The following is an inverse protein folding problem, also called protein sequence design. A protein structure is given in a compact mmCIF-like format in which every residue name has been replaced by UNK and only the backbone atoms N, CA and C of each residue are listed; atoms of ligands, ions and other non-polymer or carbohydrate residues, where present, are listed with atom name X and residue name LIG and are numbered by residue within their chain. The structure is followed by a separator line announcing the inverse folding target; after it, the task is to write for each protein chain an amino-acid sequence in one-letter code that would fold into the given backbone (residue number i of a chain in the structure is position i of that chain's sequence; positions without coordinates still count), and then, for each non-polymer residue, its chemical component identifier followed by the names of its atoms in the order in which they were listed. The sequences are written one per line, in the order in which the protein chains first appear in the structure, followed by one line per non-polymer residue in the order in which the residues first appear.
data_IF_242242204857
#
_entry.id   IF_242242204857
#
_cell.length_a   1.000
_cell.length_b   1.000
_cell.length_c   1.000
_cell.angle_alpha   90.00
_cell.angle_beta   90.00
_cell.angle_gamma   90.00
#
_symmetry.space_group_name_H-M   'P 1'
#
loop_
_entity.id
_entity.type
_entity.pdbx_description
1 polymer ?
#
# COMPACT_ATOMS: atom_id res chain seq x y z
N UNK A 1 52.62 86.27 -19.89
CA UNK A 1 51.22 86.98 -20.37
C UNK A 1 50.17 85.89 -20.61
N UNK A 2 49.00 86.01 -21.01
CA UNK A 2 47.79 85.27 -21.52
C UNK A 2 47.51 84.35 -20.61
N UNK A 3 45.64 83.88 -20.90
CA UNK A 3 45.09 82.72 -20.01
C UNK A 3 44.47 82.05 -21.37
N UNK A 4 43.97 80.74 -20.54
CA UNK A 4 42.51 80.37 -21.28
C UNK A 4 42.60 78.73 -20.20
N UNK A 5 41.57 78.97 -19.33
CA UNK A 5 40.16 78.08 -19.64
C UNK A 5 40.50 76.60 -19.45
N UNK A 6 39.70 75.94 -18.55
CA UNK A 6 39.24 74.71 -18.79
C UNK A 6 37.69 74.29 -19.71
N UNK A 7 38.14 72.79 -19.67
CA UNK A 7 36.84 72.88 -19.44
C UNK A 7 36.80 70.98 -18.31
N UNK A 8 35.65 70.32 -17.77
CA UNK A 8 35.55 69.32 -17.96
C UNK A 8 35.26 68.24 -18.74
N UNK A 9 35.78 67.14 -18.50
CA UNK A 9 35.32 65.70 -19.06
C UNK A 9 35.50 64.56 -18.44
N UNK A 10 34.04 64.33 -17.76
CA UNK A 10 33.31 63.20 -17.08
C UNK A 10 33.49 62.15 -18.00
N UNK A 11 34.27 61.21 -17.54
CA UNK A 11 34.46 60.13 -18.32
C UNK A 11 33.64 59.10 -17.22
N UNK A 12 32.68 58.25 -17.83
CA UNK A 12 31.99 57.56 -17.06
C UNK A 12 32.26 55.97 -16.59
N UNK A 13 32.25 55.75 -15.70
CA UNK A 13 32.49 53.82 -15.62
C UNK A 13 30.85 53.30 -15.67
N UNK A 14 31.88 52.46 -16.64
CA UNK A 14 30.65 51.51 -17.30
C UNK A 14 30.37 50.44 -16.18
N UNK A 15 29.78 50.32 -15.30
CA UNK A 15 29.20 49.65 -14.62
C UNK A 15 28.39 48.88 -15.49
N UNK A 16 29.05 47.13 -16.10
CA UNK A 16 27.95 46.25 -16.40
C UNK A 16 27.62 45.42 -15.65
N UNK A 17 25.58 45.81 -15.32
CA UNK A 17 25.30 45.17 -14.65
C UNK A 17 25.22 43.87 -15.21
N UNK A 18 26.15 42.72 -14.41
CA UNK A 18 25.17 41.26 -14.87
C UNK A 18 23.71 40.93 -14.36
N UNK A 19 22.86 41.37 -15.19
CA UNK A 19 21.47 40.85 -14.96
C UNK A 19 22.01 39.18 -15.02
N UNK A 20 22.53 38.58 -14.17
CA UNK A 20 22.73 37.30 -14.02
C UNK A 20 20.76 36.99 -14.11
N UNK A 21 20.33 37.06 -15.34
CA UNK A 21 19.31 35.75 -15.62
C UNK A 21 19.36 35.07 -14.42
N UNK A 22 18.57 34.29 -13.47
CA UNK A 22 18.11 33.11 -13.22
C UNK A 22 17.52 32.38 -14.15
N UNK A 23 18.50 31.24 -15.11
CA UNK A 23 18.12 30.35 -15.38
C UNK A 23 17.12 29.61 -14.65
N UNK A 24 16.10 29.61 -14.93
CA UNK A 24 15.42 28.55 -14.19
C UNK A 24 16.00 27.16 -15.49
N UNK A 25 16.34 26.07 -13.86
CA UNK A 25 16.80 24.84 -14.98
C UNK A 25 15.58 24.45 -15.26
N UNK A 26 15.29 23.47 -16.38
CA UNK A 26 14.06 23.00 -16.53
C UNK A 26 14.30 21.81 -15.76
N UNK A 27 13.54 21.99 -14.69
CA UNK A 27 13.20 20.52 -13.67
C UNK A 27 11.97 20.05 -14.41
N UNK A 28 12.83 18.32 -13.92
CA UNK A 28 12.02 17.30 -14.88
C UNK A 28 10.54 17.06 -14.52
N UNK A 29 9.64 16.85 -15.09
CA UNK A 29 8.51 16.26 -15.13
C UNK A 29 8.59 14.64 -14.39
N UNK A 30 8.23 14.91 -13.00
CA UNK A 30 8.05 13.39 -12.63
C UNK A 30 6.33 12.76 -11.62
N UNK A 31 6.47 11.87 -11.75
CA UNK A 31 5.44 11.20 -11.55
C UNK A 31 5.64 10.25 -10.55
N UNK A 32 4.27 9.61 -9.29
CA UNK A 32 4.25 9.16 -8.46
C UNK A 32 3.11 8.83 -8.16
N UNK A 33 3.05 7.26 -7.81
CA UNK A 33 1.99 6.28 -7.90
C UNK A 33 0.87 6.78 -6.88
N UNK A 34 0.93 6.75 -5.34
CA UNK A 34 0.31 7.17 -4.97
C UNK A 34 0.39 8.63 -3.70
N UNK A 35 -0.67 9.00 -3.19
CA UNK A 35 -0.56 9.94 -2.33
C UNK A 35 0.53 9.91 -1.33
N UNK A 36 1.23 9.05 -0.50
CA UNK A 36 2.18 8.72 0.41
C UNK A 36 3.49 9.19 -0.54
N UNK A 37 3.71 8.26 -1.45
CA UNK A 37 4.77 8.71 -1.64
C UNK A 37 4.96 9.84 -2.93
N UNK A 38 3.93 10.68 -3.58
CA UNK A 38 3.63 12.21 -3.78
C UNK A 38 4.26 12.51 -3.04
N UNK A 39 3.84 13.17 -1.84
CA UNK A 39 4.23 13.79 -0.86
C UNK A 39 5.12 13.55 -0.14
N UNK A 40 6.37 12.41 -0.09
CA UNK A 40 7.63 12.08 0.24
C UNK A 40 8.48 12.60 -1.63
N UNK A 41 8.06 12.81 -2.66
CA UNK A 41 8.50 13.24 -3.93
C UNK A 41 8.60 15.05 -3.54
N UNK A 42 7.34 15.20 -3.21
CA UNK A 42 7.26 16.87 -3.38
C UNK A 42 8.01 17.78 -1.88
N UNK A 43 8.31 16.30 -1.30
CA UNK A 43 8.75 17.10 0.33
C UNK A 43 10.52 17.41 -0.04
N UNK A 44 10.85 16.30 -1.09
CA UNK A 44 12.01 16.38 -1.48
C UNK A 44 12.11 17.36 -3.06
N UNK A 45 11.18 17.96 -3.31
CA UNK A 45 11.20 18.84 -4.48
C UNK A 45 10.64 20.15 -4.35
N UNK A 46 10.84 20.22 -2.73
CA UNK A 46 10.19 21.72 -2.25
C UNK A 46 10.75 22.72 -2.94
N UNK A 47 10.56 23.51 -3.14
CA UNK A 47 11.18 24.77 -3.54
C UNK A 47 11.70 24.44 -5.19
N UNK A 48 11.57 23.73 -5.69
CA UNK A 48 12.00 23.18 -7.19
C UNK A 48 10.96 23.00 -7.75
N UNK A 49 10.12 22.12 -7.59
CA UNK A 49 8.94 21.86 -8.46
C UNK A 49 8.06 20.80 -7.63
N UNK A 50 6.88 20.03 -8.95
CA UNK A 50 6.24 18.90 -8.06
C UNK A 50 5.74 18.25 -8.84
N UNK A 51 5.58 16.99 -8.17
CA UNK A 51 5.54 15.94 -9.00
C UNK A 51 3.59 15.90 -9.60
N UNK A 52 3.27 15.09 -10.10
CA UNK A 52 1.54 14.26 -10.85
C UNK A 52 1.44 13.35 -9.83
N UNK A 53 0.41 13.22 -9.73
CA UNK A 53 -0.20 11.88 -8.42
C UNK A 53 -0.79 11.00 -9.58
N UNK A 54 -0.82 9.84 -9.62
CA UNK A 54 -1.19 8.69 -10.78
C UNK A 54 -2.60 8.19 -10.23
N UNK A 55 -2.54 7.91 -9.00
CA UNK A 55 -3.78 7.14 -7.98
C UNK A 55 -4.17 7.87 -7.37
N UNK A 56 -5.48 8.50 -7.97
CA UNK A 56 -6.03 9.73 -7.63
C UNK A 56 -6.96 9.67 -5.73
N UNK A 57 -6.96 10.68 -5.19
CA UNK A 57 -6.95 10.80 -3.59
C UNK A 57 -8.53 10.02 -3.66
N UNK A 58 -8.34 8.84 -2.60
CA UNK A 58 -9.52 7.97 -2.68
C UNK A 58 -9.79 7.09 -3.23
N UNK A 59 -9.09 6.80 -4.37
CA UNK A 59 -9.17 5.68 -4.88
C UNK A 59 -7.92 4.25 -4.44
N UNK A 60 -8.80 2.99 -4.15
CA UNK A 60 -7.72 2.19 -4.30
C UNK A 60 -6.36 1.82 -4.87
N UNK A 61 -5.31 2.12 -4.54
CA UNK A 61 -4.21 1.55 -5.84
C UNK A 61 -4.36 -0.26 -6.50
N UNK A 62 -4.84 -0.93 -5.55
CA UNK A 62 -5.10 -2.47 -5.99
C UNK A 62 -5.69 -2.56 -7.20
N UNK A 63 -7.14 -1.39 -6.95
CA UNK A 63 -7.71 -1.60 -8.61
C UNK A 63 -7.90 -0.56 -8.60
N UNK A 64 -7.00 -0.06 -10.10
CA UNK A 64 -7.03 1.41 -10.74
C UNK A 64 -7.49 1.21 -12.27
N UNK A 65 -7.75 2.17 -12.73
CA UNK A 65 -8.26 2.57 -13.73
C UNK A 65 -7.64 3.77 -14.41
N UNK A 66 -6.33 4.34 -15.20
CA UNK A 66 -5.85 5.34 -15.48
C UNK A 66 -7.01 6.41 -16.54
N UNK A 67 -7.27 7.25 -15.34
CA UNK A 67 -7.68 8.78 -16.53
C UNK A 67 -6.71 9.26 -17.68
N UNK A 68 -7.19 9.44 -18.62
CA UNK A 68 -6.50 10.28 -19.95
C UNK A 68 -5.32 11.21 -19.12
N UNK A 69 -5.56 11.99 -17.77
CA UNK A 69 -4.35 12.66 -17.49
C UNK A 69 -3.21 12.44 -16.99
N UNK A 70 -3.49 11.28 -16.47
CA UNK A 70 -2.71 10.71 -15.85
C UNK A 70 -1.72 9.61 -16.80
N UNK A 71 -2.33 9.18 -17.30
CA UNK A 71 -1.47 8.76 -18.89
C UNK A 71 -0.97 9.06 -19.44
N UNK A 72 -1.40 10.64 -19.60
CA UNK A 72 -0.81 12.12 -19.75
C UNK A 72 0.55 12.47 -19.02
N UNK A 73 0.20 11.83 -17.79
CA UNK A 73 1.51 12.40 -16.95
C UNK A 73 2.95 11.57 -17.20
N UNK A 74 2.34 9.86 -17.40
CA UNK A 74 3.09 8.87 -17.45
C UNK A 74 4.12 8.87 -18.08
N UNK A 75 3.35 9.88 -19.71
CA UNK A 75 3.72 9.76 -21.32
C UNK A 75 5.15 11.02 -21.25
N UNK A 76 4.67 12.12 -20.01
CA UNK A 76 5.96 12.99 -20.05
C UNK A 76 6.48 12.75 -19.14
N UNK A 77 6.25 11.89 -17.84
CA UNK A 77 7.38 11.51 -16.79
C UNK A 77 9.18 11.43 -17.11
N UNK A 78 10.00 12.39 -16.72
CA UNK A 78 11.59 12.01 -16.99
C UNK A 78 11.91 10.91 -15.75
N UNK A 79 11.12 11.16 -14.68
CA UNK A 79 11.20 10.04 -13.27
C UNK A 79 9.79 9.62 -13.35
N UNK A 80 9.74 7.92 -12.77
CA UNK A 80 8.40 7.80 -11.77
C UNK A 80 8.89 7.07 -10.73
N UNK A 81 8.03 7.24 -9.42
CA UNK A 81 8.60 6.70 -8.48
C UNK A 81 7.31 6.12 -7.98
N UNK A 82 7.68 4.98 -7.50
CA UNK A 82 6.42 3.49 -6.96
C UNK A 82 6.61 2.90 -5.84
N UNK A 83 5.81 2.55 -5.62
CA UNK A 83 5.85 1.65 -4.63
C UNK A 83 6.38 -0.51 -5.00
N UNK A 84 5.88 -0.48 -5.79
CA UNK A 84 6.31 -1.62 -6.84
C UNK A 84 5.28 -2.46 -7.45
N UNK A 85 5.81 -3.40 -7.94
CA UNK A 85 5.17 -4.36 -8.65
C UNK A 85 4.06 -5.23 -7.29
N UNK A 86 4.35 -5.77 -6.59
CA UNK A 86 3.65 -6.00 -5.41
C UNK A 86 2.28 -5.45 -4.78
N UNK A 87 2.45 -4.19 -5.08
CA UNK A 87 0.91 -3.33 -4.64
C UNK A 87 0.11 -3.38 -6.23
N UNK A 88 1.05 -2.40 -7.17
CA UNK A 88 0.09 -1.85 -8.49
C UNK A 88 0.63 -2.81 -9.31
N UNK A 89 0.97 -4.31 -9.93
CA UNK A 89 0.77 -4.57 -10.76
C UNK A 89 0.28 -3.94 -12.59
N UNK A 90 -0.98 -3.10 -12.05
CA UNK A 90 -1.58 -2.77 -12.97
C UNK A 90 -0.40 -1.64 -13.72
N UNK A 91 0.19 -1.02 -12.76
CA UNK A 91 0.58 0.26 -13.06
C UNK A 91 2.17 0.04 -13.60
N UNK A 92 2.26 -1.02 -13.05
CA UNK A 92 3.88 -1.58 -14.13
C UNK A 92 3.54 -1.72 -15.66
N UNK A 93 2.88 -2.24 -16.19
CA UNK A 93 2.40 -2.84 -17.26
C UNK A 93 2.12 -1.41 -18.10
N UNK A 94 1.48 -0.13 -17.47
CA UNK A 94 1.39 1.06 -17.66
C UNK A 94 2.70 1.57 -17.71
N UNK A 95 3.63 2.26 -17.01
CA UNK A 95 4.91 2.33 -17.02
C UNK A 95 5.47 1.94 -18.70
N UNK A 96 5.27 0.52 -18.66
CA UNK A 96 6.22 -0.02 -19.46
C UNK A 96 5.55 0.59 -20.97
N UNK A 97 4.39 0.68 -21.11
CA UNK A 97 3.83 1.05 -22.16
C UNK A 97 3.99 2.74 -22.61
N UNK A 98 3.86 3.58 -22.01
CA UNK A 98 3.66 4.95 -21.62
C UNK A 98 4.80 5.69 -21.53
N UNK A 99 6.09 5.20 -20.18
CA UNK A 99 6.94 5.81 -19.58
C UNK A 99 8.26 5.05 -20.22
N UNK A 100 8.12 4.71 -21.44
CA UNK A 100 9.39 3.94 -21.78
C UNK A 100 11.05 4.91 -22.14
N UNK A 101 11.12 5.55 -22.08
CA UNK A 101 12.55 6.83 -21.89
C UNK A 101 12.18 7.17 -20.58
N UNK A 102 11.54 6.86 -19.46
CA UNK A 102 11.74 7.55 -17.83
C UNK A 102 12.41 6.60 -16.85
N UNK A 103 13.11 7.58 -16.12
CA UNK A 103 13.86 7.12 -14.82
C UNK A 103 13.22 6.17 -14.02
N UNK A 104 12.24 5.21 -14.14
CA UNK A 104 11.50 4.51 -12.72
C UNK A 104 12.42 3.94 -11.82
N UNK A 105 11.75 4.37 -10.69
CA UNK A 105 12.35 3.81 -9.21
C UNK A 105 11.29 3.40 -8.27
N UNK A 106 11.19 2.45 -8.39
CA UNK A 106 10.96 1.04 -7.24
C UNK A 106 11.47 1.55 -5.78
N UNK A 107 10.68 1.77 -5.34
CA UNK A 107 10.68 2.29 -3.29
C UNK A 107 10.73 1.19 -2.83
N UNK A 108 10.23 -0.22 -3.38
CA UNK A 108 10.61 -1.69 -2.36
C UNK A 108 12.01 -1.88 -2.40
N UNK A 109 12.60 -1.99 -4.15
CA UNK A 109 14.12 -2.19 -4.43
C UNK A 109 15.03 -1.02 -4.01
N UNK A 110 14.35 0.21 -3.17
CA UNK A 110 15.47 1.11 -2.75
C UNK A 110 16.30 0.56 -1.61
N UNK A 111 17.83 1.40 -1.65
CA UNK A 111 18.72 1.00 -0.56
C UNK A 111 18.22 1.33 1.05
N UNK A 112 17.82 0.04 1.63
CA UNK A 112 17.46 0.36 3.10
C UNK A 112 16.11 0.36 3.91
N UNK A 113 15.48 -0.05 2.24
CA UNK A 113 13.71 -0.55 2.25
C UNK A 113 13.95 -1.30 3.67
N UNK A 114 12.87 -1.93 4.57
CA UNK A 114 12.14 -3.07 5.02
C UNK A 114 11.47 -3.52 4.25
N UNK A 115 11.44 -4.61 3.81
CA UNK A 115 10.34 -5.50 3.50
C UNK A 115 9.74 -6.67 4.99
N UNK A 116 8.36 -6.77 5.12
CA UNK A 116 7.87 -7.78 5.79
C UNK A 116 6.93 -8.67 4.93
N UNK A 117 7.06 -9.95 5.14
CA UNK A 117 5.90 -11.29 4.47
C UNK A 117 5.16 -11.07 4.65
N UNK A 118 3.91 -11.69 4.13
CA UNK A 118 2.67 -11.35 3.54
C UNK A 118 1.83 -11.88 5.06
N UNK A 119 1.24 -11.60 5.95
CA UNK A 119 0.37 -12.27 6.50
C UNK A 119 -1.03 -13.18 6.20
N UNK A 120 -0.66 -14.43 6.95
CA UNK A 120 -1.52 -15.66 6.10
C UNK A 120 -2.85 -15.44 7.23
N UNK A 121 -4.13 -15.82 7.18
CA UNK A 121 -5.37 -15.69 7.94
C UNK A 121 -5.68 -14.75 8.38
N UNK A 122 -6.95 -15.22 9.42
CA UNK A 122 -7.82 -13.84 10.14
C UNK A 122 -6.67 -12.91 11.19
N UNK A 123 -6.28 -13.49 12.00
CA UNK A 123 -5.53 -13.74 13.10
C UNK A 123 -4.35 -13.30 13.32
N UNK A 124 -3.36 -13.60 12.53
CA UNK A 124 -1.83 -12.85 12.38
C UNK A 124 -1.18 -14.13 13.40
N UNK A 125 -1.66 -15.25 13.53
CA UNK A 125 -0.93 -16.20 14.24
C UNK A 125 -0.41 -17.09 13.39
N UNK A 126 0.98 -17.20 13.33
CA UNK A 126 1.61 -18.01 12.47
C UNK A 126 1.00 -19.67 12.34
N UNK A 127 0.68 -20.17 11.21
CA UNK A 127 0.14 -21.54 11.27
C UNK A 127 1.15 -22.70 11.32
N UNK A 128 1.16 -23.12 12.76
CA UNK A 128 1.95 -23.92 13.36
C UNK A 128 1.15 -25.22 12.53
N UNK A 129 1.88 -26.22 11.23
CA UNK A 129 1.29 -27.21 10.85
C UNK A 129 2.45 -28.03 11.78
N UNK A 130 1.32 -28.31 13.34
CA UNK A 130 1.79 -29.34 13.84
C UNK A 130 1.29 -30.76 13.65
N UNK A 131 2.22 -31.76 12.84
CA UNK A 131 2.35 -32.67 12.19
C UNK A 131 1.51 -33.89 13.13
N UNK A 132 -0.11 -33.60 12.93
CA UNK A 132 -0.89 -34.92 13.70
C UNK A 132 -0.76 -35.96 12.92
N UNK A 133 0.58 -36.61 12.96
CA UNK A 133 0.60 -38.36 12.56
C UNK A 133 -0.91 -39.12 12.85
N UNK A 134 -1.84 -38.87 11.75
CA UNK A 134 -3.26 -39.86 12.22
C UNK A 134 -3.08 -41.23 11.23
N UNK A 135 -1.55 -41.77 11.88
CA UNK A 135 -1.85 -43.17 11.74
C UNK A 135 -2.94 -44.21 11.94
N UNK A 136 -4.32 -43.88 11.40
CA UNK A 136 -5.69 -44.78 11.72
C UNK A 136 -5.48 -45.94 11.26
N UNK A 137 -5.74 -47.02 11.86
CA UNK A 137 -5.16 -48.75 12.03
C UNK A 137 -6.77 -49.14 11.26
N UNK A 138 -6.55 -49.78 10.35
CA UNK A 138 -8.55 -50.09 9.70
C UNK A 138 -8.51 -51.26 10.71
N UNK A 139 -9.33 -51.70 11.20
CA UNK A 139 -10.56 -52.25 11.80
C UNK A 139 -11.40 -53.06 10.73
N UNK A 140 -11.69 -54.16 10.28
CA UNK A 140 -12.52 -54.77 9.37
C UNK A 140 -13.63 -55.06 10.38
N UNK A 141 -15.03 -54.92 9.88
CA UNK A 141 -16.24 -55.26 10.53
C UNK A 141 -17.19 -55.69 9.54
N UNK A 142 -17.20 -56.57 8.85
CA UNK A 142 -18.01 -57.70 8.39
C UNK A 142 -19.63 -57.48 8.98
N UNK A 143 -20.55 -57.58 8.02
CA UNK A 143 -22.03 -58.37 8.44
C UNK A 143 -22.69 -58.27 7.18
N UNK A 144 -23.46 -59.43 6.96
CA UNK A 144 -24.24 -59.55 5.57
C UNK A 144 -25.60 -59.61 5.70
N UNK A 145 -26.55 -59.83 4.72
CA UNK A 145 -27.69 -60.23 5.19
C UNK A 145 -28.72 -60.12 6.10
N UNK A 146 -29.67 -59.34 4.96
CA UNK A 146 -31.46 -59.66 5.30
C UNK A 146 -32.09 -59.34 4.00
N UNK A 147 -32.82 -60.21 3.36
CA UNK A 147 -33.68 -59.99 2.16
C UNK A 147 -35.50 -59.82 2.85
N UNK A 148 -35.94 -59.26 1.80
CA UNK A 148 -37.08 -60.00 1.00
C UNK A 148 -38.56 -59.17 0.89
N UNK A 149 -39.41 -59.02 -0.21
CA UNK A 149 -40.30 -59.14 -0.51
C UNK A 149 -40.84 -57.65 -0.86
N UNK A 150 -41.76 -57.19 -1.45
CA UNK A 150 -42.19 -57.61 -3.03
C UNK A 150 -43.53 -56.61 -3.31
N UNK A 151 -43.49 -56.70 -4.95
CA UNK A 151 -44.89 -55.94 -5.60
C UNK A 151 -45.21 -54.58 -5.37
N UNK A 152 -45.98 -53.96 -6.75
CA UNK A 152 -45.83 -54.29 -8.03
C UNK A 152 -45.90 -53.24 -8.86
N UNK A 153 -45.80 -52.81 -10.26
CA UNK A 153 -46.03 -52.67 -11.35
C UNK A 153 -46.75 -51.02 -11.34
N UNK A 154 -46.96 -49.99 -12.21
CA UNK A 154 -46.50 -49.57 -13.20
C UNK A 154 -45.70 -48.04 -13.47
N UNK A 155 -44.97 -47.49 -14.85
CA UNK A 155 -45.30 -48.13 -16.07
C UNK A 155 -44.43 -46.99 -17.06
N UNK A 156 -44.60 -46.92 -18.37
CA UNK A 156 -44.23 -45.41 -19.31
C UNK A 156 -42.40 -45.56 -19.28
N UNK A 157 -41.44 -46.06 -20.31
CA UNK A 157 -41.89 -45.65 -22.09
C UNK A 157 -40.97 -44.45 -22.39
N UNK A 158 -40.09 -44.65 -22.37
CA UNK A 158 -39.01 -44.85 -23.57
C UNK A 158 -37.58 -43.40 -24.28
N UNK A 159 -37.16 -43.60 -25.06
CA UNK A 159 -36.47 -42.52 -25.82
C UNK A 159 -35.01 -42.76 -25.95
N UNK A 160 -34.46 -44.00 -26.58
CA UNK A 160 -32.97 -44.51 -26.58
C UNK A 160 -32.37 -43.32 -27.48
N UNK A 161 -31.01 -42.77 -26.77
CA UNK A 161 -30.06 -43.25 -27.66
C UNK A 161 -28.65 -44.09 -27.18
N UNK A 162 -27.69 -44.92 -27.85
CA UNK A 162 -26.67 -45.04 -27.40
C UNK A 162 -25.66 -44.83 -27.78
N UNK A 163 -24.66 -45.90 -26.99
CA UNK A 163 -23.37 -45.84 -27.55
C UNK A 163 -22.29 -45.32 -27.64
N UNK A 164 -21.34 -44.79 -26.87
CA UNK A 164 -20.09 -46.09 -26.51
C UNK A 164 -19.34 -46.17 -25.29
N UNK A 165 -18.55 -47.73 -25.46
CA UNK A 165 -17.83 -47.64 -24.57
C UNK A 165 -16.10 -47.60 -24.47
N UNK A 166 -15.63 -47.95 -23.52
CA UNK A 166 -14.24 -48.57 -23.11
C UNK A 166 -12.88 -47.67 -22.69
N UNK A 167 -12.83 -47.57 -22.14
CA UNK A 167 -11.10 -48.02 -21.49
C UNK A 167 -10.62 -46.41 -20.77
N UNK A 168 -9.72 -46.78 -19.52
CA UNK A 168 -9.08 -46.09 -18.91
C UNK A 168 -7.48 -45.28 -19.06
N UNK A 169 -7.39 -44.31 -18.64
CA UNK A 169 -6.20 -44.28 -18.88
C UNK A 169 -6.14 -42.53 -17.99
N UNK A 170 -5.23 -43.28 -16.54
CA UNK A 170 -5.06 -42.55 -15.09
C UNK A 170 -3.97 -41.18 -15.51
N UNK A 171 -4.92 -39.92 -16.32
CA UNK A 171 -3.99 -38.60 -16.01
C UNK A 171 -4.28 -37.88 -15.02
N UNK A 172 -3.36 -38.73 -13.67
CA UNK A 172 -3.42 -37.48 -12.61
C UNK A 172 -2.78 -36.31 -13.44
N UNK A 173 -3.17 -35.16 -14.15
CA UNK A 173 -2.76 -33.67 -14.11
C UNK A 173 -2.68 -33.48 -12.81
N UNK A 174 -1.53 -33.18 -12.12
CA UNK A 174 -1.42 -32.20 -11.12
C UNK A 174 -1.97 -31.04 -11.30
N UNK A 175 -2.85 -30.27 -10.45
CA UNK A 175 -3.27 -29.17 -10.33
C UNK A 175 -2.18 -28.51 -10.08
N UNK A 176 -1.13 -28.45 -10.48
CA UNK A 176 -0.65 -26.82 -10.26
C UNK A 176 -1.09 -25.72 -10.26
N UNK A 177 -2.26 -25.36 -9.30
CA UNK A 177 -2.67 -24.19 -8.36
C UNK A 177 -1.60 -22.96 -9.35
N UNK A 178 -2.06 -22.79 -9.97
CA UNK A 178 -1.01 -21.72 -10.51
C UNK A 178 -1.38 -20.24 -9.82
N UNK A 179 -0.51 -20.31 -8.71
CA UNK A 179 -0.35 -19.44 -7.31
C UNK A 179 -1.02 -17.68 -8.20
N UNK A 180 -1.88 -17.58 -7.31
CA UNK A 180 -2.65 -16.21 -7.54
C UNK A 180 -1.83 -15.26 -7.97
N UNK A 181 -0.66 -14.75 -7.92
CA UNK A 181 -0.22 -13.41 -8.32
C UNK A 181 -0.47 -12.57 -6.92
N UNK A 182 0.21 -12.76 -5.75
CA UNK A 182 0.08 -12.73 -4.80
C UNK A 182 1.84 -12.11 -4.50
N UNK A 183 1.89 -11.08 -3.94
CA UNK A 183 3.71 -10.90 -3.93
C UNK A 183 4.35 -11.57 -2.71
N UNK A 184 5.25 -11.53 -2.71
CA UNK A 184 6.28 -12.09 -1.74
C UNK A 184 5.82 -11.40 -0.14
N UNK A 185 5.58 -10.22 -0.15
CA UNK A 185 5.82 -9.10 0.73
C UNK A 185 4.69 -8.57 1.03
N UNK A 186 4.57 -7.60 2.29
CA UNK A 186 2.93 -6.86 2.58
C UNK A 186 3.71 -5.78 1.82
N UNK A 187 2.39 -5.01 0.45
CA UNK A 187 2.88 -4.05 -0.53
C UNK A 187 2.64 -2.76 0.75
N UNK A 188 2.23 -2.93 1.52
CA UNK A 188 1.92 -1.38 2.41
C UNK A 188 3.23 -0.96 2.76
N UNK A 189 4.29 -0.52 2.86
CA UNK A 189 5.52 -0.40 2.79
C UNK A 189 5.75 0.80 3.63
N UNK A 190 4.56 1.60 3.19
CA UNK A 190 4.65 3.35 3.32
C UNK A 190 4.36 4.10 4.50
N UNK A 191 3.97 2.95 5.54
CA UNK A 191 3.31 3.25 6.75
C UNK A 191 4.19 2.74 7.99
N UNK A 192 5.74 3.03 6.95
CA UNK A 192 6.76 2.36 8.26
C UNK A 192 7.45 3.94 7.33
N UNK A 193 7.62 4.80 9.08
CA UNK A 193 8.44 5.62 9.02
C UNK A 193 9.76 5.88 8.55
N UNK A 194 10.44 4.58 8.92
CA UNK A 194 11.77 4.17 8.57
C UNK A 194 12.06 3.95 6.93
N UNK A 195 10.94 3.69 6.49
CA UNK A 195 11.09 3.27 4.76
C UNK A 195 10.37 4.62 4.33
N UNK A 196 9.90 5.04 4.58
CA UNK A 196 9.67 6.68 4.40
C UNK A 196 11.10 7.66 4.45
N UNK A 197 11.84 7.32 5.88
CA UNK A 197 12.99 7.91 5.76
C UNK A 197 14.43 7.32 4.74
N UNK A 198 14.48 6.06 4.17
CA UNK A 198 14.91 5.26 3.45
C UNK A 198 14.71 5.93 2.25
N UNK A 199 13.81 6.29 1.81
CA UNK A 199 13.62 6.71 0.52
C UNK A 199 13.56 7.92 -0.06
N UNK A 200 13.19 9.09 0.77
CA UNK A 200 13.52 10.48 0.82
C UNK A 200 15.09 10.44 0.46
N UNK A 201 16.00 9.46 0.58
CA UNK A 201 17.37 10.17 0.73
C UNK A 201 17.49 8.69 -1.09
N UNK A 202 16.77 8.00 -1.51
CA UNK A 202 16.42 7.23 -2.88
C UNK A 202 16.21 8.36 -4.16
N UNK A 203 14.73 8.69 -3.44
CA UNK A 203 14.29 9.89 -4.27
C UNK A 203 15.59 11.02 -4.53
N UNK A 204 16.04 12.06 -3.45
CA UNK A 204 16.97 12.74 -3.81
C UNK A 204 18.00 12.15 -4.64
N UNK A 205 18.47 10.98 -4.49
CA UNK A 205 19.67 10.80 -5.33
C UNK A 205 19.02 10.58 -6.65
N UNK A 206 18.12 10.16 -6.79
CA UNK A 206 17.24 10.02 -8.87
C UNK A 206 17.56 11.19 -9.17
N UNK A 207 16.71 12.42 -8.49
CA UNK A 207 16.05 13.49 -8.83
C UNK A 207 17.89 14.45 -8.89
N UNK A 208 18.88 14.53 -8.34
CA UNK A 208 19.84 15.05 -8.50
C UNK A 208 20.84 14.49 -9.53
N UNK A 209 20.35 13.22 -9.90
CA UNK A 209 20.97 12.35 -11.25
C UNK A 209 20.52 13.18 -12.31
N UNK A 210 19.22 13.22 -12.45
CA UNK A 210 18.38 13.91 -13.53
C UNK A 210 18.62 15.51 -13.54
N UNK A 211 18.24 16.03 -12.49
CA UNK A 211 18.77 17.87 -12.38
C UNK A 211 19.84 17.90 -11.48
N UNK A 212 21.24 18.05 -11.74
CA UNK A 212 22.73 17.96 -11.33
C UNK A 212 22.14 19.71 -10.68
N UNK A 213 21.77 20.15 -11.31
CA UNK A 213 21.92 21.56 -10.69
C UNK A 213 21.20 22.05 -9.53
N UNK A 214 20.30 21.24 -9.39
CA UNK A 214 19.32 21.31 -7.78
C UNK A 214 19.40 20.46 -7.17
N UNK A 215 20.33 19.82 -7.37
CA UNK A 215 20.64 18.61 -6.46
C UNK A 215 21.24 19.02 -5.44
N UNK A 216 21.56 20.14 -4.79
CA UNK A 216 21.36 20.47 -3.24
C UNK A 216 20.90 21.00 -2.73
N UNK A 217 19.45 21.18 -3.50
CA UNK A 217 18.23 21.28 -2.82
C UNK A 217 17.58 19.73 -2.08
N UNK A 218 17.39 19.18 -3.28
CA UNK A 218 17.05 17.81 -3.13
C UNK A 218 17.21 17.16 -1.79
N UNK A 219 18.77 17.27 -1.66
CA UNK A 219 19.48 16.32 -0.64
C UNK A 219 19.30 17.53 0.56
N UNK A 220 19.03 18.68 0.63
CA UNK A 220 18.81 19.04 2.09
C UNK A 220 17.21 18.77 2.52
N UNK A 221 16.53 18.80 1.55
CA UNK A 221 15.15 18.52 1.75
C UNK A 221 15.06 17.29 2.40
N UNK A 222 15.28 16.26 1.65
CA UNK A 222 15.42 14.79 2.29
C UNK A 222 16.13 14.94 3.55
N UNK A 223 16.89 15.62 3.88
CA UNK A 223 17.60 15.76 5.27
C UNK A 223 16.37 16.08 6.26
N UNK A 224 16.12 17.38 5.80
CA UNK A 224 14.90 17.97 6.67
C UNK A 224 13.47 17.46 6.77
N UNK A 225 13.16 16.13 5.65
CA UNK A 225 12.48 15.22 5.55
C UNK A 225 12.10 14.69 6.80
N UNK A 226 14.05 14.28 6.63
CA UNK A 226 14.34 12.65 7.64
C UNK A 226 14.26 12.96 8.74
N UNK A 227 14.50 13.95 9.49
CA UNK A 227 14.86 15.24 10.85
C UNK A 227 13.32 14.99 11.53
N UNK A 228 12.49 15.72 10.36
CA UNK A 228 10.75 15.53 10.44
C UNK A 228 10.28 14.22 11.04
N UNK A 229 10.57 13.03 10.06
CA UNK A 229 9.92 11.74 10.40
C UNK A 229 10.74 11.40 11.69
N UNK A 230 11.80 11.72 11.90
CA UNK A 230 12.77 11.12 13.54
C UNK A 230 11.85 11.59 14.37
N UNK A 231 11.23 12.77 14.75
CA UNK A 231 10.74 13.70 15.20
C UNK A 231 8.65 13.40 15.54
N UNK A 232 8.50 13.15 14.18
CA UNK A 232 7.20 12.58 14.23
C UNK A 232 7.12 11.25 14.95
N UNK A 233 8.20 9.76 14.88
CA UNK A 233 8.04 8.78 15.27
C UNK A 233 8.34 8.88 16.59
N UNK A 234 8.62 10.26 17.45
CA UNK A 234 8.62 10.69 18.89
C UNK A 234 7.34 10.83 19.59
N UNK A 235 6.29 11.50 18.58
CA UNK A 235 4.97 12.22 18.93
C UNK A 235 4.17 10.97 18.93
N UNK A 236 4.55 10.54 17.61
CA UNK A 236 3.45 9.12 17.38
C UNK A 236 3.63 8.10 18.99
N UNK A 237 4.85 8.06 19.04
CA UNK A 237 5.03 6.75 20.32
C UNK A 237 4.25 7.59 21.69
N UNK A 238 4.27 9.04 21.42
CA UNK A 238 3.79 9.58 22.92
C UNK A 238 2.51 9.40 22.66
N UNK A 239 1.67 9.71 21.52
CA UNK A 239 0.16 9.58 21.21
C UNK A 239 -0.27 8.15 21.59
N UNK A 240 0.45 7.16 21.61
CA UNK A 240 0.13 5.80 21.79
C UNK A 240 0.02 5.17 22.72
N UNK A 241 1.34 5.68 23.58
CA UNK A 241 1.71 5.48 24.97
C UNK A 241 0.50 5.23 25.78
N UNK A 242 -0.61 5.86 26.07
CA UNK A 242 -1.25 5.51 27.12
C UNK A 242 -2.62 4.63 27.25
N UNK A 243 -2.43 4.22 25.69
CA UNK A 243 -3.34 3.45 24.96
C UNK A 243 -2.61 1.22 24.51
N UNK A 244 -1.40 1.91 24.83
CA UNK A 244 -0.57 0.20 24.54
C UNK A 244 -0.92 -0.74 25.64
N UNK A 245 -1.22 -1.84 24.52
CA UNK A 245 -2.06 -3.19 25.10
C UNK A 245 -3.45 -3.12 24.63
N UNK A 246 -4.06 -2.30 24.81
CA UNK A 246 -5.50 -2.13 23.72
C UNK A 246 -5.35 -2.86 22.80
N UNK A 247 -6.71 -4.06 22.61
CA UNK A 247 -6.99 -5.08 21.56
C UNK A 247 -7.44 -4.52 20.31
N UNK A 248 -7.37 -4.62 19.35
CA UNK A 248 -8.38 -3.43 18.28
C UNK A 248 -8.52 -4.42 17.14
N UNK A 249 -9.58 -4.18 16.04
CA UNK A 249 -9.22 -5.00 14.47
C UNK A 249 -9.15 -4.07 13.71
N UNK A 250 -8.49 -4.34 12.75
CA UNK A 250 -8.61 -3.63 11.01
C UNK A 250 -9.42 -3.72 9.96
N UNK A 251 -9.87 -3.03 9.15
CA UNK A 251 -10.62 -3.46 8.02
C UNK A 251 -10.05 -4.46 7.14
N UNK A 252 -8.67 -3.87 6.75
CA UNK A 252 -7.92 -4.67 5.83
C UNK A 252 -6.49 -4.84 6.14
N UNK A 253 -5.46 -5.58 6.04
CA UNK A 253 -4.42 -5.73 6.61
C UNK A 253 -3.17 -4.85 5.36
N UNK A 254 -3.86 -3.22 6.16
CA UNK A 254 -2.36 -2.55 5.38
C UNK A 254 -1.42 -2.29 6.35
N UNK A 255 -1.63 -2.57 7.87
CA UNK A 255 -0.87 -1.97 8.77
C UNK A 255 0.38 -2.56 9.47
N UNK A 256 0.65 -3.55 8.99
CA UNK A 256 1.68 -4.38 9.59
C UNK A 256 2.93 -3.69 9.66
N UNK A 257 3.09 -2.59 8.99
CA UNK A 257 4.73 -1.73 8.65
C UNK A 257 4.09 -0.81 10.23
N UNK A 258 3.24 -0.24 10.02
CA UNK A 258 2.66 0.92 11.25
C UNK A 258 2.79 -0.11 12.73
N UNK A 259 1.95 -0.94 12.94
CA UNK A 259 2.13 -2.02 14.08
C UNK A 259 3.94 -2.42 14.35
N UNK A 260 4.34 -2.76 13.83
CA UNK A 260 6.44 -3.12 13.54
C UNK A 260 6.78 -2.02 13.95
N UNK A 261 6.77 -0.72 13.33
CA UNK A 261 6.90 0.12 13.27
C UNK A 261 7.00 1.40 14.68
N UNK A 262 6.23 0.62 15.82
CA UNK A 262 5.61 1.30 17.17
C UNK A 262 5.08 0.42 17.94
N UNK A 263 5.66 -1.19 17.99
CA UNK A 263 5.60 -2.15 18.62
C UNK A 263 3.77 -2.34 19.01
N UNK A 264 2.59 -2.02 18.34
CA UNK A 264 1.42 -2.04 18.69
C UNK A 264 0.70 -2.76 17.69
N UNK A 265 0.82 -4.40 17.59
CA UNK A 265 -0.19 -5.19 16.72
C UNK A 265 -1.21 -5.21 16.38
N UNK A 266 -2.19 -5.50 15.84
CA UNK A 266 -3.40 -5.91 15.52
C UNK A 266 -3.61 -7.11 15.93
N UNK A 267 -5.05 -7.43 16.26
CA UNK A 267 -5.79 -8.19 16.82
C UNK A 267 -6.20 -8.85 15.58
N UNK A 268 -5.91 -8.76 14.08
CA UNK A 268 -6.35 -9.50 13.36
C UNK A 268 -7.17 -8.30 12.42
N UNK A 269 -7.47 -8.73 10.67
CA UNK A 269 -7.75 -8.02 9.93
C UNK A 269 -9.13 -8.61 9.47
N UNK A 270 -10.49 -7.40 9.18
CA UNK A 270 -11.84 -8.14 8.59
C UNK A 270 -11.30 -8.89 7.27
N UNK A 271 -10.83 -8.35 6.52
CA UNK A 271 -10.27 -8.56 4.67
C UNK A 271 -8.87 -8.47 4.88
N UNK A 272 -8.06 -9.53 3.62
CA UNK A 272 -6.97 -9.69 3.53
C UNK A 272 -6.47 -8.14 2.56
N UNK A 273 -7.53 -8.11 1.75
CA UNK A 273 -7.37 -6.62 0.50
C UNK A 273 -8.45 -5.96 0.48
N UNK A 274 -7.88 -4.69 0.63
CA UNK A 274 -8.98 -3.73 -0.20
C UNK A 274 -10.45 -4.03 -1.55
N UNK A 275 -9.72 -5.01 -2.50
CA UNK A 275 -9.64 -5.38 -3.17
C UNK A 275 -10.99 -6.44 -3.62
N UNK A 276 -11.13 -7.43 -2.17
CA UNK A 276 -12.43 -8.23 -2.36
C UNK A 276 -12.89 -8.32 -0.88
N UNK A 277 -13.90 -8.78 -0.99
CA UNK A 277 -15.17 -8.86 0.11
C UNK A 277 -14.73 -10.01 1.14
N UNK A 278 -14.93 -10.07 2.55
CA UNK A 278 -14.32 -11.19 3.09
C UNK A 278 -15.76 -12.31 2.99
N UNK A 279 -15.22 -13.48 3.67
CA UNK A 279 -15.91 -14.30 3.39
C UNK A 279 -16.77 -14.87 4.69
N UNK A 280 -18.20 -15.37 4.95
CA UNK A 280 -18.96 -15.58 5.71
C UNK A 280 -18.39 -16.14 7.15
N UNK A 281 -17.54 -17.23 6.68
CA UNK A 281 -16.37 -17.96 7.53
C UNK A 281 -15.70 -16.99 8.49
N UNK A 282 -14.52 -16.08 7.41
CA UNK A 282 -13.98 -14.89 7.85
C UNK A 282 -14.48 -13.95 8.65
N UNK A 283 -15.78 -13.51 8.44
CA UNK A 283 -16.47 -12.59 9.80
C UNK A 283 -16.83 -12.96 11.09
N UNK A 284 -17.09 -14.71 10.94
CA UNK A 284 -17.27 -15.60 12.30
C UNK A 284 -16.34 -15.76 12.83
N UNK A 285 -14.93 -15.75 12.44
CA UNK A 285 -13.46 -15.58 12.87
C UNK A 285 -12.74 -14.79 13.89
N UNK A 286 -13.51 -13.34 13.15
CA UNK A 286 -13.29 -12.10 13.63
C UNK A 286 -14.69 -11.76 14.35
N UNK A 287 -15.30 -12.25 14.77
CA UNK A 287 -16.36 -11.92 15.80
C UNK A 287 -15.97 -12.90 16.88
N UNK A 288 -15.51 -13.98 17.41
CA UNK A 288 -15.37 -14.69 17.53
C UNK A 288 -13.76 -14.19 18.38
N UNK A 289 -12.69 -13.50 17.37
CA UNK A 289 -11.68 -13.19 18.42
C UNK A 289 -11.85 -11.58 19.17
N UNK A 290 -12.85 -11.15 18.43
CA UNK A 290 -13.90 -9.56 19.27
C UNK A 290 -14.22 -10.10 20.37
N UNK A 291 -14.31 -11.23 20.55
CA UNK A 291 -15.40 -11.31 22.09
C UNK A 291 -14.62 -12.31 23.13
N UNK A 292 -13.28 -12.99 22.11
CA UNK A 292 -11.99 -13.73 23.47
C UNK A 292 -11.21 -12.66 23.92
N UNK A 293 -10.64 -11.86 22.75
CA UNK A 293 -10.00 -10.97 23.50
C UNK A 293 -10.34 -9.53 24.03
N UNK A 294 -11.64 -9.41 23.96
CA UNK A 294 -12.57 -8.14 24.80
C UNK A 294 -12.23 -7.35 23.78
N UNK A 295 -12.02 -7.02 22.43
CA UNK A 295 -11.43 -6.06 21.37
C UNK A 295 -12.44 -4.98 21.41
N UNK A 296 -11.70 -3.39 22.02
CA UNK A 296 -12.37 -2.37 22.61
C UNK A 296 -12.72 -1.52 21.11
N UNK A 297 -12.02 -1.93 19.93
CA UNK A 297 -12.01 -1.10 18.81
C UNK A 297 -11.75 -2.23 17.61
N UNK A 298 -13.05 -1.46 16.52
CA UNK A 298 -12.42 -1.92 15.23
C UNK A 298 -12.50 -0.40 14.33
N UNK A 299 -11.10 -0.29 13.78
CA UNK A 299 -10.46 0.53 12.34
C UNK A 299 -11.27 0.72 11.45
N UNK A 300 -12.57 0.74 10.76
CA UNK A 300 -12.74 1.09 9.74
C UNK A 300 -11.67 2.12 8.89
N UNK A 301 -12.39 2.16 7.38
CA UNK A 301 -11.44 2.90 6.34
C UNK A 301 -12.20 3.54 5.76
N UNK A 302 -12.19 4.71 4.90
CA UNK A 302 -13.44 5.76 4.53
C UNK A 302 -14.12 5.10 3.03
N UNK A 303 -13.15 3.94 2.22
CA UNK A 303 -13.10 3.39 0.96
C UNK A 303 -14.55 1.98 1.40
N UNK A 304 -14.92 1.86 2.81
CA UNK A 304 -15.27 0.52 2.72
C UNK A 304 -16.66 0.47 3.29
N UNK A 305 -17.61 -0.74 2.87
CA UNK A 305 -18.89 -0.80 3.45
C UNK A 305 -19.17 -0.84 4.51
N UNK A 306 -19.98 0.09 5.36
CA UNK A 306 -20.29 0.06 6.87
C UNK A 306 -20.81 -0.81 7.08
N UNK A 307 -21.62 -1.72 6.53
CA UNK A 307 -22.89 -2.43 6.76
C UNK A 307 -21.68 -3.99 7.19
N UNK A 308 -20.58 -4.08 6.82
CA UNK A 308 -19.85 -5.61 7.07
C UNK A 308 -18.99 -4.88 8.38
N UNK A 309 -18.69 -3.95 8.54
CA UNK A 309 -18.14 -3.67 9.97
C UNK A 309 -19.39 -3.96 10.88
N UNK A 310 -20.35 -3.54 10.71
CA UNK A 310 -21.76 -3.61 11.88
C UNK A 310 -22.24 -4.56 11.70
N UNK A 311 -21.75 -5.96 10.80
CA UNK A 311 -21.67 -7.57 10.68
C UNK A 311 -20.94 -7.69 11.66
N UNK A 312 -19.50 -7.44 11.46
CA UNK A 312 -18.21 -8.22 12.67
C UNK A 312 -18.58 -7.61 14.19
N UNK A 313 -19.56 -6.54 14.21
CA UNK A 313 -19.99 -5.93 15.57
C UNK A 313 -20.77 -6.74 16.51
N UNK A 314 -21.60 -7.41 15.74
CA UNK A 314 -22.85 -7.70 16.28
C UNK A 314 -22.39 -8.63 17.17
N UNK A 315 -23.74 -7.88 18.55
CA UNK A 315 -23.60 -8.43 19.75
C UNK A 315 -22.20 -7.88 20.96
N UNK A 316 -21.48 -7.06 20.09
CA UNK A 316 -19.94 -6.40 20.56
C UNK A 316 -20.49 -5.02 21.21
N UNK A 317 -19.88 -4.73 22.40
CA UNK A 317 -19.97 -3.39 22.60
C UNK A 317 -18.68 -2.61 22.37
N UNK A 318 -18.09 -2.87 21.52
CA UNK A 318 -16.58 -2.61 20.91
C UNK A 318 -16.82 -1.06 20.06
N UNK A 319 -16.05 -0.06 19.85
CA UNK A 319 -16.32 0.99 19.44
C UNK A 319 -15.80 1.44 17.68
N UNK A 320 -16.20 2.13 17.03
CA UNK A 320 -15.19 1.95 16.18
C UNK A 320 -14.47 3.68 15.59
N UNK A 321 -13.40 3.31 14.86
CA UNK A 321 -12.50 4.29 14.13
C UNK A 321 -12.63 4.44 13.17
N UNK A 322 -11.92 5.18 12.65
CA UNK A 322 -11.24 5.29 11.02
C UNK A 322 -10.13 5.61 10.74
N UNK A 323 -9.25 4.72 10.25
CA UNK A 323 -7.68 4.75 9.46
C UNK A 323 -7.92 4.88 8.28
N UNK A 324 -7.27 5.56 7.67
CA UNK A 324 -7.00 5.96 6.05
C UNK A 324 -5.61 5.80 6.03
N UNK A 325 -5.03 4.62 5.27
CA UNK A 325 -3.64 4.25 5.04
C UNK A 325 -3.51 4.86 3.62
N UNK A 326 -4.05 6.09 2.91
CA UNK A 326 -3.62 6.54 1.57
C UNK A 326 -3.63 8.14 2.18
N UNK A 327 -4.55 8.55 3.30
CA UNK A 327 -4.30 10.09 3.71
C UNK A 327 -5.56 10.54 2.33
N UNK A 328 -6.80 10.05 2.12
CA UNK A 328 -7.84 10.51 0.87
C UNK A 328 -8.37 11.73 1.14
N UNK A 329 -8.41 12.07 2.88
CA UNK A 329 -9.23 13.78 3.01
C UNK A 329 -8.02 14.52 3.41
N UNK A 330 -6.54 14.26 2.96
CA UNK A 330 -5.04 15.56 3.14
C UNK A 330 -5.21 16.25 1.68
N UNK A 331 -5.21 17.43 1.43
CA UNK A 331 -4.48 17.95 0.21
C UNK A 331 -3.07 17.43 -0.22
N UNK A 332 -2.95 16.73 -1.33
CA UNK A 332 -1.74 16.25 -1.80
C UNK A 332 -0.29 17.05 -1.91
N UNK A 333 0.80 16.69 -1.16
CA UNK A 333 1.78 17.89 -1.03
C UNK A 333 2.71 17.48 -0.01
N UNK A 334 3.78 17.86 0.45
CA UNK A 334 4.77 17.88 0.92
C UNK A 334 4.28 17.24 2.78
N UNK A 335 3.20 17.76 3.21
CA UNK A 335 2.64 17.98 4.50
C UNK A 335 1.85 16.27 4.40
N UNK A 336 1.66 15.47 3.54
CA UNK A 336 0.30 15.02 3.69
C UNK A 336 1.05 13.40 4.30
N UNK A 337 2.14 13.04 4.06
CA UNK A 337 3.17 11.71 4.66
C UNK A 337 2.95 12.06 6.22
N UNK A 338 3.35 13.15 6.82
CA UNK A 338 3.82 13.59 8.11
C UNK A 338 2.53 13.73 9.10
N UNK A 339 1.11 14.10 8.22
CA UNK A 339 0.15 13.99 8.68
C UNK A 339 -0.70 12.88 8.76
N UNK A 340 -0.46 11.90 7.50
CA UNK A 340 -1.21 10.50 7.34
C UNK A 340 -0.70 9.95 8.74
N UNK A 341 0.59 9.24 8.97
CA UNK A 341 1.06 8.94 9.98
C UNK A 341 0.66 9.41 11.52
N UNK A 342 0.66 11.00 11.61
CA UNK A 342 0.06 11.26 12.61
C UNK A 342 -1.60 11.03 12.83
N UNK A 343 -2.35 11.04 11.64
CA UNK A 343 -3.56 10.59 11.86
C UNK A 343 -4.01 9.10 12.33
N UNK A 344 -2.94 8.61 11.72
CA UNK A 344 -3.15 6.90 12.18
C UNK A 344 -3.14 6.76 13.96
N UNK A 345 -2.08 7.11 13.97
CA UNK A 345 -2.14 7.01 15.23
C UNK A 345 -3.16 7.72 16.40
N UNK A 346 -3.28 8.78 16.17
CA UNK A 346 -4.44 9.65 16.51
C UNK A 346 -6.20 9.20 16.67
N UNK A 347 -5.91 8.29 15.29
CA UNK A 347 -7.76 7.71 15.31
C UNK A 347 -7.63 6.48 16.20
N UNK A 348 -6.33 5.78 16.01
CA UNK A 348 -6.48 4.33 16.90
C UNK A 348 -6.16 4.98 18.77
N UNK A 349 -5.30 6.02 18.96
CA UNK A 349 -5.56 6.13 20.22
C UNK A 349 -7.10 7.09 20.65
N UNK A 350 -7.76 7.88 19.83
CA UNK A 350 -9.11 8.54 20.12
C UNK A 350 -10.20 7.20 20.49
N UNK A 351 -9.86 5.90 19.29
CA UNK A 351 -10.50 5.00 19.69
C UNK A 351 -10.85 4.12 20.96
N UNK A 352 -9.55 3.63 21.02
CA UNK A 352 -9.60 2.61 22.33
C UNK A 352 -9.73 3.21 23.72
#
# INVERSE_FOLDING_TARGET
MSRNLAPLTSAASLAAALLAGTALADVPDVAADIAPVHSLVARVMEGVGEPSLIVAPGASPHEYSLRPSEATALQNADLVFWIGHDLTPWLEDAIEALAEDATVVELTEADGTTELPIREGALFEEHRHGDEDHAAEHEEHDHGDHAEHAADHEGHDHGDHADHADEHEDAHEGHDHADHGHGDHDPHLWLSPDNGSAWLNAIAAALSAADPDNAGAYFSNAAAGREELSSLRAEINSILEPVRGGNFIVFHDAYQYFEAAFDFPASGAISVSDATDPSPARISEIQARVADQNVTCIMSEPQFNPGIVASVMDGSDAKTGVMDPLGSSLDPGADLYPQLLRNLATSLAGCL
#
